data_IF_040341251419
#
_entry.id   IF_040341251419
#
_cell.length_a   1.000
_cell.length_b   1.000
_cell.length_c   1.000
_cell.angle_alpha   90.00
_cell.angle_beta   90.00
_cell.angle_gamma   90.00
#
_symmetry.space_group_name_H-M   'P 1'
#
loop_
_entity.id
_entity.type
_entity.pdbx_description
1 polymer ?
#
# COMPACT_ATOMS: atom_id res chain seq x y z
N UNK A 1 -12.82 9.51 -5.66
CA UNK A 1 -12.74 10.09 -4.61
C UNK A 1 -11.07 10.55 -4.37
N UNK A 2 -10.54 11.58 -4.52
CA UNK A 2 -9.28 12.05 -4.35
C UNK A 2 -8.50 11.67 -2.57
N UNK A 3 -7.46 10.55 -2.80
CA UNK A 3 -7.05 10.34 -1.87
C UNK A 3 -5.45 10.96 -1.57
N UNK A 4 -5.79 12.10 -0.78
CA UNK A 4 -4.41 12.70 -0.89
C UNK A 4 -3.95 12.21 0.48
N UNK A 5 -2.56 12.88 1.18
CA UNK A 5 -1.87 13.01 2.38
C UNK A 5 -3.00 13.77 2.84
N UNK A 6 -2.96 12.93 4.49
CA UNK A 6 -2.92 14.35 4.84
C UNK A 6 -1.81 15.06 6.09
N UNK A 7 -1.67 16.34 6.16
CA UNK A 7 -0.30 17.25 6.52
C UNK A 7 0.03 15.94 7.95
N UNK A 8 1.43 15.63 7.84
CA UNK A 8 1.97 14.71 8.87
C UNK A 8 1.43 13.43 9.18
N UNK A 9 0.93 13.03 8.04
CA UNK A 9 0.09 11.88 7.95
C UNK A 9 1.29 10.63 7.76
N UNK A 10 1.08 9.64 8.43
CA UNK A 10 2.83 8.83 8.60
C UNK A 10 1.36 7.49 8.03
N UNK A 11 2.20 6.66 7.01
CA UNK A 11 1.86 5.04 6.22
C UNK A 11 0.84 4.23 6.86
N UNK A 12 0.96 4.48 8.70
CA UNK A 12 -0.02 3.72 9.20
C UNK A 12 -1.60 3.79 9.75
N UNK A 13 -1.38 5.53 9.42
CA UNK A 13 -2.62 6.51 9.93
C UNK A 13 -3.62 6.15 8.67
N UNK A 14 -3.18 6.27 7.47
CA UNK A 14 -3.12 6.22 6.37
C UNK A 14 -3.52 4.96 6.12
N UNK A 15 -3.38 3.90 6.26
CA UNK A 15 -3.97 2.71 6.05
C UNK A 15 -5.11 2.23 7.11
N UNK A 16 -5.14 3.02 8.51
CA UNK A 16 -6.15 2.76 9.06
C UNK A 16 -6.95 3.59 8.72
N UNK A 17 -7.06 5.06 8.16
CA UNK A 17 -8.28 5.87 7.10
C UNK A 17 -8.66 4.80 6.28
N UNK A 18 -7.83 3.96 5.29
CA UNK A 18 -8.83 3.32 4.16
C UNK A 18 -9.67 1.82 4.18
N UNK A 19 -8.98 1.64 6.01
CA UNK A 19 -9.60 0.37 6.47
C UNK A 19 -11.08 0.45 6.91
N UNK A 20 -10.87 1.75 7.48
CA UNK A 20 -12.66 2.59 7.63
C UNK A 20 -13.22 3.20 6.87
N UNK A 21 -12.73 3.35 5.33
CA UNK A 21 -13.46 3.86 4.14
C UNK A 21 -13.90 2.09 3.97
N UNK A 22 -13.16 1.04 3.53
CA UNK A 22 -13.78 -0.05 3.28
C UNK A 22 -14.50 -0.68 3.35
N UNK A 23 -14.94 -0.37 5.22
CA UNK A 23 -15.88 -0.44 6.10
C UNK A 23 -17.32 -0.33 5.70
N UNK A 24 -17.10 1.57 5.04
CA UNK A 24 -17.99 2.56 4.46
C UNK A 24 -18.79 1.40 3.22
N UNK A 25 -17.61 1.16 2.29
CA UNK A 25 -18.04 0.68 0.98
C UNK A 25 -18.88 -0.42 0.79
N UNK A 26 -18.92 -1.26 2.45
CA UNK A 26 -19.07 -3.05 2.12
C UNK A 26 -20.62 -2.03 2.63
N UNK A 27 -21.24 -1.23 2.62
CA UNK A 27 -22.62 -0.96 3.22
C UNK A 27 -23.09 -0.14 1.99
N UNK A 28 -22.50 -0.42 0.91
CA UNK A 28 -22.82 0.97 -0.36
C UNK A 28 -24.00 -0.44 -1.43
N UNK A 29 -25.17 -0.24 -1.49
CA UNK A 29 -26.17 -0.82 -2.37
C UNK A 29 -25.48 -0.72 -3.90
N UNK A 30 -24.77 -0.08 -3.94
CA UNK A 30 -23.86 0.22 -5.63
C UNK A 30 -22.40 -0.21 -5.56
N UNK A 31 -22.04 -1.39 -4.47
CA UNK A 31 -20.80 -2.18 -4.53
C UNK A 31 -20.22 -2.74 -5.63
N UNK A 32 -21.43 -3.53 -6.08
CA UNK A 32 -20.88 -4.20 -7.21
C UNK A 32 -20.69 -4.09 -8.83
N UNK A 33 -21.69 -2.96 -9.09
CA UNK A 33 -21.79 -1.94 -9.53
C UNK A 33 -20.23 -1.01 -10.04
N UNK A 34 -19.18 -0.65 -8.45
CA UNK A 34 -18.52 -0.01 -8.48
C UNK A 34 -17.60 -0.86 -8.92
N UNK A 35 -17.17 -1.86 -8.23
CA UNK A 35 -16.49 -3.13 -8.38
C UNK A 35 -16.05 -3.38 -10.34
N UNK A 36 -17.33 -3.54 -10.39
CA UNK A 36 -17.12 -3.86 -12.32
C UNK A 36 -16.96 -2.84 -13.17
N UNK A 37 -17.06 -1.87 -12.61
CA UNK A 37 -16.62 -0.17 -13.37
C UNK A 37 -15.00 -0.19 -12.97
N UNK A 38 -14.29 -0.62 -11.59
CA UNK A 38 -13.21 -0.50 -11.16
C UNK A 38 -12.03 -1.28 -11.68
N UNK A 39 -12.45 -2.80 -12.20
CA UNK A 39 -12.29 -3.47 -12.82
C UNK A 39 -11.59 -3.27 -13.99
N UNK A 40 -12.28 -2.22 -15.23
CA UNK A 40 -12.22 -2.05 -16.09
C UNK A 40 -10.98 -0.80 -16.37
N UNK A 41 -11.22 0.24 -15.05
CA UNK A 41 -10.73 1.51 -15.61
C UNK A 41 -9.16 1.37 -14.86
N UNK A 42 -8.33 2.47 -15.26
CA UNK A 42 -6.97 2.18 -15.40
C UNK A 42 -6.62 2.27 -13.96
N UNK A 43 -5.19 1.80 -13.13
CA UNK A 43 -5.19 1.77 -12.04
C UNK A 43 -4.16 3.61 -11.73
N UNK A 44 -4.06 4.59 -13.03
CA UNK A 44 -3.91 5.48 -12.15
C UNK A 44 -5.09 6.86 -12.03
N UNK A 45 -5.83 6.43 -12.46
CA UNK A 45 -7.12 7.28 -12.09
C UNK A 45 -8.11 6.61 -10.90
N UNK A 46 -7.55 5.81 -10.30
CA UNK A 46 -8.49 4.87 -9.23
C UNK A 46 -7.15 4.82 -7.75
N UNK A 47 -6.65 5.75 -7.25
CA UNK A 47 -6.06 5.48 -6.12
C UNK A 47 -6.16 5.64 -4.67
N UNK A 48 -5.98 4.52 -3.82
CA UNK A 48 -7.03 4.92 -2.65
C UNK A 48 -7.91 3.89 -2.22
N UNK A 49 -8.88 3.93 -1.83
CA UNK A 49 -10.07 2.71 -1.82
C UNK A 49 -11.00 3.07 -2.55
N UNK A 50 -11.39 1.84 -3.58
CA UNK A 50 -12.43 1.60 -4.17
C UNK A 50 -13.69 0.67 -4.70
N UNK A 51 -14.68 0.40 -4.54
CA UNK A 51 -15.31 -1.02 -4.90
C UNK A 51 -15.06 -1.70 -3.39
N UNK A 52 -14.26 -1.47 -2.42
CA UNK A 52 -14.06 -2.08 -0.91
C UNK A 52 -12.65 -2.51 -1.08
N UNK A 53 -11.88 -1.88 -2.01
CA UNK A 53 -10.36 -2.57 -1.62
C UNK A 53 -9.71 -1.07 -2.03
N UNK A 54 -8.55 -1.24 -1.08
CA UNK A 54 -7.55 -0.21 -1.15
C UNK A 54 -6.66 -0.96 -2.24
N UNK A 55 -6.78 0.71 -3.19
CA UNK A 55 -5.58 0.34 -4.34
C UNK A 55 -4.44 1.40 -4.24
N UNK A 56 -3.07 0.90 -4.68
CA UNK A 56 -1.92 1.66 -4.25
C UNK A 56 -1.49 1.82 -6.10
N UNK A 57 -0.86 2.38 -6.55
CA UNK A 57 -0.42 2.73 -7.65
C UNK A 57 1.02 1.67 -7.71
N UNK A 58 1.48 1.05 -9.01
CA UNK A 58 2.53 -0.01 -9.42
C UNK A 58 3.94 0.90 -8.95
N UNK A 59 4.54 0.52 -7.43
CA UNK A 59 5.78 2.09 -7.14
C UNK A 59 5.65 2.38 -5.53
N UNK A 60 3.63 2.08 -5.15
CA UNK A 60 3.74 2.58 -3.78
C UNK A 60 3.98 1.25 -3.23
N UNK A 61 5.19 0.90 -2.89
CA UNK A 61 5.51 -0.34 -2.05
C UNK A 61 5.16 0.18 -0.45
N UNK A 62 4.24 0.11 0.22
CA UNK A 62 3.50 0.36 1.25
C UNK A 62 1.91 -0.83 2.08
N UNK A 63 3.31 -2.61 1.63
CA UNK A 63 2.55 -2.91 2.36
C UNK A 63 3.60 -4.53 2.72
N UNK A 64 4.58 -4.43 2.50
CA UNK A 64 5.37 -5.69 3.13
C UNK A 64 6.30 -5.13 4.16
N UNK A 65 5.71 -5.98 5.25
CA UNK A 65 6.97 -5.57 6.61
C UNK A 65 8.12 -6.11 5.81
N UNK A 66 9.35 -4.89 5.32
CA UNK A 66 10.75 -5.18 5.61
C UNK A 66 11.37 -5.96 6.69
N UNK A 67 11.40 -7.48 6.75
CA UNK A 67 12.32 -8.05 7.68
C UNK A 67 13.94 -7.45 7.50
N UNK A 68 13.96 -6.47 8.12
CA UNK A 68 15.44 -5.95 8.26
C UNK A 68 16.15 -7.00 8.97
N UNK A 69 16.72 -8.20 8.10
CA UNK A 69 17.92 -8.88 8.53
C UNK A 69 19.01 -8.22 8.07
N UNK A 70 19.92 -7.78 9.73
CA UNK A 70 20.51 -7.08 9.77
C UNK A 70 21.76 -8.36 9.56
N UNK A 71 22.68 -7.88 8.54
CA UNK A 71 23.41 -8.33 7.36
C UNK A 71 25.32 -7.80 8.22
N UNK A 72 25.28 -8.44 9.74
CA UNK A 72 26.34 -8.46 9.51
C UNK A 72 27.95 -8.97 8.42
N UNK A 73 28.50 -7.87 7.59
CA UNK A 73 29.14 -8.33 7.14
C UNK A 73 30.39 -8.55 8.02
N UNK A 74 31.23 -9.90 8.03
CA UNK A 74 31.96 -10.12 8.93
C UNK A 74 33.28 -9.95 7.71
N UNK A 75 34.20 -8.99 8.35
CA UNK A 75 35.33 -9.17 7.70
C UNK A 75 36.64 -9.82 8.09
N UNK A 76 36.78 -10.83 7.37
CA UNK A 76 37.68 -12.17 7.66
C UNK A 76 38.65 -11.29 6.19
N UNK A 77 39.74 -10.76 7.02
CA UNK A 77 41.15 -9.93 6.66
C UNK A 77 41.74 -11.69 6.20
N UNK A 78 42.23 -12.39 5.61
CA UNK A 78 42.65 -13.26 5.70
C UNK A 78 43.89 -12.59 4.61
N UNK A 79 45.22 -12.21 5.82
CA UNK A 79 46.72 -11.60 5.44
C UNK A 79 46.94 -13.48 5.23
N UNK A 80 47.60 -13.39 3.92
CA UNK A 80 48.13 -14.26 2.80
C UNK A 80 49.92 -14.06 3.24
N UNK A 81 50.39 -13.93 3.99
CA UNK A 81 52.07 -14.39 4.19
C UNK A 81 52.82 -15.55 3.07
N UNK A 82 53.68 -14.57 1.87
CA UNK A 82 54.67 -15.99 1.83
C UNK A 82 55.46 -14.72 0.94
#
# INVERSE_FOLDING_TARGET
>A
MFDNDLDGENVTAKRQRHQAVVQICQACPALEACRAWSAVEPMWRVNGVVGGEIRAPAGSEASAPRGVTKGIRANTSTRRTT
#
